data_IF_557696765302
#
_entry.id   IF_557696765302
#
_cell.length_a   1.000
_cell.length_b   1.000
_cell.length_c   1.000
_cell.angle_alpha   90.00
_cell.angle_beta   90.00
_cell.angle_gamma   90.00
#
_symmetry.space_group_name_H-M   'P 1'
#
loop_
_entity.id
_entity.type
_entity.pdbx_description
1 polymer ?
#
# COMPACT_ATOMS: atom_id res chain seq x y z
N UNK A 1 -12.59 21.83 -43.31
CA UNK A 1 -11.62 22.33 -42.39
C UNK A 1 -11.89 21.59 -40.95
N UNK A 2 -12.83 20.66 -40.53
CA UNK A 2 -13.09 20.27 -39.18
C UNK A 2 -12.45 19.00 -38.35
N UNK A 3 -11.69 18.05 -39.75
CA UNK A 3 -11.68 16.65 -39.32
C UNK A 3 -9.96 16.60 -38.74
N UNK A 4 -9.35 17.40 -38.91
CA UNK A 4 -7.56 17.88 -38.60
C UNK A 4 -7.66 18.23 -37.05
N UNK A 5 -8.95 19.01 -36.83
CA UNK A 5 -8.59 19.79 -35.45
C UNK A 5 -9.10 18.91 -34.34
N UNK A 6 -10.10 17.70 -34.50
CA UNK A 6 -10.37 16.58 -33.63
C UNK A 6 -9.35 16.23 -33.37
N UNK A 7 -8.73 15.29 -34.62
CA UNK A 7 -7.58 14.32 -34.52
C UNK A 7 -6.09 15.04 -33.45
N UNK A 8 -6.11 16.03 -33.94
CA UNK A 8 -5.11 16.82 -33.34
C UNK A 8 -5.08 17.30 -31.52
N UNK A 9 -6.31 17.58 -31.38
CA UNK A 9 -7.20 17.20 -29.65
C UNK A 9 -7.12 16.18 -28.98
N UNK A 10 -7.68 15.42 -29.44
CA UNK A 10 -7.43 14.18 -29.15
C UNK A 10 -5.69 13.63 -28.85
N UNK A 11 -5.04 13.48 -29.73
CA UNK A 11 -3.79 12.85 -29.65
C UNK A 11 -3.06 14.02 -28.66
N UNK A 12 -3.35 14.78 -28.39
CA UNK A 12 -2.34 16.43 -27.32
C UNK A 12 -3.35 15.73 -25.65
N UNK A 13 -4.34 15.31 -25.72
CA UNK A 13 -5.27 15.23 -24.35
C UNK A 13 -4.42 13.38 -23.55
N UNK A 14 -4.26 12.34 -25.11
CA UNK A 14 -3.81 11.09 -24.83
C UNK A 14 -2.28 11.27 -24.12
N UNK A 15 -1.42 12.54 -24.68
CA UNK A 15 0.10 12.99 -24.13
C UNK A 15 0.25 13.39 -22.85
N UNK A 16 -0.66 14.24 -22.52
CA UNK A 16 -1.01 14.46 -21.23
C UNK A 16 -1.40 14.10 -19.89
N UNK A 17 -2.24 12.68 -20.33
CA UNK A 17 -2.60 11.67 -19.32
C UNK A 17 -1.48 10.49 -19.04
N UNK A 18 -0.44 10.63 -20.62
CA UNK A 18 0.65 9.51 -20.82
C UNK A 18 1.89 10.10 -19.55
N UNK A 19 2.09 11.38 -19.55
CA UNK A 19 2.53 12.14 -18.60
C UNK A 19 2.62 12.12 -16.91
N UNK A 20 1.21 12.35 -16.68
CA UNK A 20 0.77 11.93 -15.51
C UNK A 20 1.07 10.93 -15.08
N UNK A 21 1.07 10.04 -15.79
CA UNK A 21 1.51 8.51 -15.68
C UNK A 21 2.58 8.39 -15.58
N UNK A 22 3.88 8.78 -16.01
CA UNK A 22 5.22 8.96 -15.76
C UNK A 22 5.88 9.62 -14.69
N UNK A 23 4.72 10.89 -14.40
CA UNK A 23 5.10 11.73 -13.30
C UNK A 23 4.65 10.82 -11.73
N UNK A 24 3.56 10.08 -11.88
CA UNK A 24 2.94 9.04 -10.78
C UNK A 24 4.11 7.48 -10.92
N UNK A 25 4.64 7.30 -11.96
CA UNK A 25 5.48 6.33 -11.69
C UNK A 25 7.22 6.55 -10.97
N UNK A 26 6.96 7.50 -11.44
CA UNK A 26 8.44 8.44 -11.04
C UNK A 26 8.25 8.88 -10.07
N UNK A 27 7.24 9.22 -8.80
CA UNK A 27 6.90 9.43 -7.50
C UNK A 27 6.78 8.10 -6.80
N UNK A 28 6.26 7.48 -7.28
CA UNK A 28 5.63 5.97 -6.18
C UNK A 28 7.00 5.17 -6.25
N UNK A 29 7.56 4.83 -7.46
CA UNK A 29 9.22 3.97 -7.40
C UNK A 29 9.77 4.73 -6.44
N UNK A 30 10.12 6.05 -6.53
CA UNK A 30 11.05 7.19 -5.84
C UNK A 30 11.06 6.71 -4.37
N UNK A 31 9.60 7.09 -4.05
CA UNK A 31 9.38 6.60 -2.73
C UNK A 31 9.13 5.09 -1.93
N UNK A 32 8.46 4.29 -3.00
CA UNK A 32 8.90 2.60 -2.91
C UNK A 32 9.89 2.08 -2.67
N UNK A 33 11.09 2.77 -3.52
CA UNK A 33 12.69 2.75 -3.19
C UNK A 33 13.13 3.19 -1.69
N UNK A 34 12.59 4.58 -1.16
CA UNK A 34 13.03 4.95 0.21
C UNK A 34 12.54 4.39 1.43
N UNK A 35 11.26 3.75 0.97
CA UNK A 35 10.19 3.37 2.25
C UNK A 35 10.80 2.21 2.47
N UNK A 36 11.04 1.44 1.63
CA UNK A 36 11.89 -0.14 1.99
C UNK A 36 13.03 -0.28 2.11
N UNK A 37 14.04 0.61 1.92
CA UNK A 37 15.43 1.05 2.19
C UNK A 37 16.09 1.51 3.87
N UNK A 38 15.73 2.34 3.97
CA UNK A 38 15.48 2.90 4.82
C UNK A 38 15.05 2.49 6.39
N UNK A 39 13.98 1.46 6.30
CA UNK A 39 14.03 0.51 7.63
C UNK A 39 14.82 -0.37 7.25
N UNK A 40 15.56 -0.99 6.59
CA UNK A 40 15.75 -2.16 6.33
C UNK A 40 17.46 -1.55 6.63
N UNK A 41 18.15 -0.84 6.24
CA UNK A 41 19.28 -0.31 6.81
C UNK A 41 18.98 0.25 8.10
N UNK A 42 18.20 0.81 8.98
CA UNK A 42 17.97 0.99 10.45
C UNK A 42 17.86 -0.79 11.17
N UNK A 43 17.57 -1.45 10.53
CA UNK A 43 17.36 -3.13 10.52
C UNK A 43 19.05 -3.83 11.07
N UNK A 44 19.39 -3.84 9.74
CA UNK A 44 21.04 -4.18 9.33
C UNK A 44 21.67 -3.68 10.77
N UNK A 45 21.76 -2.17 10.48
CA UNK A 45 22.66 -1.54 12.06
C UNK A 45 21.73 -1.64 13.34
N UNK A 46 21.09 -1.75 13.65
CA UNK A 46 20.12 -2.05 15.10
C UNK A 46 20.63 -3.90 15.08
N UNK A 47 19.99 -4.43 14.00
CA UNK A 47 19.77 -6.01 14.89
C UNK A 47 18.65 -6.30 15.46
N UNK A 48 17.76 -4.86 15.84
CA UNK A 48 16.39 -4.87 16.40
C UNK A 48 15.01 -4.90 15.29
N UNK A 49 14.04 -5.98 15.09
CA UNK A 49 13.15 -6.12 14.50
C UNK A 49 12.01 -5.54 15.51
N UNK A 50 11.86 -5.21 16.85
CA UNK A 50 10.67 -4.41 17.54
C UNK A 50 11.21 -3.01 16.70
N UNK A 51 12.79 -2.61 16.70
CA UNK A 51 12.81 -0.87 16.00
C UNK A 51 12.12 -0.65 15.14
N UNK A 52 12.45 -2.05 14.03
CA UNK A 52 11.90 -1.98 12.76
C UNK A 52 10.43 -1.71 12.54
N UNK A 53 9.64 -2.31 13.30
CA UNK A 53 8.64 -2.35 13.12
C UNK A 53 7.99 -1.34 13.80
N UNK A 54 8.19 -0.53 15.40
CA UNK A 54 8.00 0.33 15.64
C UNK A 54 8.71 1.78 15.06
N UNK A 55 8.96 1.71 13.93
CA UNK A 55 9.48 2.82 13.01
C UNK A 55 8.68 2.97 12.18
N UNK A 56 8.26 1.52 11.33
CA UNK A 56 7.39 1.81 10.26
C UNK A 56 6.17 2.51 10.78
N UNK A 57 5.41 1.87 12.23
CA UNK A 57 4.58 1.88 12.61
C UNK A 57 3.80 3.44 12.56
N UNK A 58 5.02 4.13 12.96
CA UNK A 58 5.50 5.43 13.79
C UNK A 58 4.90 6.34 12.68
N UNK A 59 6.08 5.57 11.92
CA UNK A 59 5.79 6.66 10.61
C UNK A 59 4.59 6.68 9.72
N UNK A 60 4.03 5.67 9.87
CA UNK A 60 2.71 5.47 9.23
C UNK A 60 1.77 6.64 9.99
N UNK A 61 2.08 6.64 10.99
CA UNK A 61 0.71 7.55 11.71
C UNK A 61 0.45 8.74 10.82
N UNK A 62 0.97 10.08 10.50
CA UNK A 62 0.83 11.07 9.80
C UNK A 62 -0.07 10.76 8.40
N UNK A 63 0.35 9.32 8.06
CA UNK A 63 -0.35 9.15 6.48
C UNK A 63 -2.00 9.17 6.91
N UNK A 64 -2.48 8.22 7.92
CA UNK A 64 -3.88 7.94 8.39
C UNK A 64 -4.63 9.13 8.70
N UNK A 65 -3.69 10.34 9.73
CA UNK A 65 -4.19 11.32 9.77
C UNK A 65 -4.10 12.98 8.73
N UNK A 66 -3.39 12.39 8.06
CA UNK A 66 -3.93 13.48 6.09
C UNK A 66 -4.43 13.01 5.34
N UNK A 67 -4.52 11.76 5.34
CA UNK A 67 -5.33 11.09 4.20
C UNK A 67 -6.85 11.61 3.76
N UNK A 68 -7.61 11.85 5.04
CA UNK A 68 -8.98 12.69 4.94
C UNK A 68 -8.76 14.37 3.97
N UNK A 69 -7.25 14.79 4.30
CA UNK A 69 -6.84 15.96 3.93
C UNK A 69 -6.55 16.42 2.00
N UNK A 70 -6.08 15.04 1.76
CA UNK A 70 -5.79 14.65 0.50
C UNK A 70 -6.98 14.92 -0.59
N UNK A 71 -7.87 14.44 -0.17
CA UNK A 71 -8.92 14.49 -1.16
C UNK A 71 -9.77 16.20 -1.14
N UNK A 72 -9.74 17.23 0.00
CA UNK A 72 -9.66 18.87 -0.08
C UNK A 72 -8.49 19.16 -0.84
N UNK A 73 -7.44 18.66 -0.25
CA UNK A 73 -6.04 19.75 -0.87
C UNK A 73 -6.20 19.50 -2.56
N UNK A 74 -6.48 18.17 -3.12
CA UNK A 74 -6.60 18.16 -4.81
C UNK A 74 -7.78 18.81 -5.35
N UNK A 75 -8.65 19.37 -4.47
CA UNK A 75 -9.83 20.02 -4.87
C UNK A 75 -9.20 21.79 -4.88
N UNK A 76 -8.56 22.13 -3.87
CA UNK A 76 -7.73 23.56 -3.92
C UNK A 76 -6.80 23.71 -4.46
N UNK A 77 -6.13 22.92 -4.42
CA UNK A 77 -4.31 23.23 -4.79
C UNK A 77 -3.74 22.92 -5.91
N UNK A 78 -2.79 23.39 -7.28
CA UNK A 78 -2.68 22.55 -7.87
C UNK A 78 -2.02 21.69 -7.66
N UNK A 79 -1.88 20.81 -8.80
CA UNK A 79 -0.93 19.77 -8.54
C UNK A 79 0.17 19.77 -8.24
N UNK A 80 0.54 20.67 -9.45
CA UNK A 80 2.23 20.87 -9.96
C UNK A 80 2.54 21.48 -8.30
N UNK A 81 2.24 22.34 -7.97
CA UNK A 81 2.21 23.11 -6.57
C UNK A 81 2.78 21.97 -5.76
N UNK A 82 1.95 21.20 -5.27
CA UNK A 82 2.08 20.38 -4.36
C UNK A 82 3.21 19.00 -4.66
N UNK A 83 3.63 18.59 -5.70
CA UNK A 83 4.51 17.99 -6.41
C UNK A 83 5.74 18.27 -6.49
N UNK A 84 6.12 19.83 -6.65
CA UNK A 84 6.84 20.53 -6.36
C UNK A 84 7.76 20.92 -5.21
N UNK A 85 6.35 21.43 -3.84
CA UNK A 85 6.85 21.57 -2.38
C UNK A 85 7.02 20.40 -1.94
N UNK A 86 6.44 19.20 -1.84
CA UNK A 86 6.74 17.72 -2.09
C UNK A 86 8.16 17.06 -2.08
N UNK A 87 8.28 17.13 -3.40
CA UNK A 87 9.49 16.64 -3.79
C UNK A 87 10.23 17.40 -3.41
N UNK A 88 10.57 18.72 -3.13
CA UNK A 88 11.75 19.47 -2.62
C UNK A 88 11.44 19.17 -1.08
N UNK A 89 10.93 18.87 -0.33
CA UNK A 89 10.52 18.58 1.01
C UNK A 89 11.34 16.96 1.16
N UNK A 90 10.75 16.44 0.16
CA UNK A 90 11.76 15.05 0.67
C UNK A 90 13.33 15.07 -0.05
N UNK A 91 13.61 15.65 -0.84
CA UNK A 91 14.80 16.15 -1.28
C UNK A 91 15.89 16.77 -0.75
N UNK A 92 15.05 17.91 0.38
CA UNK A 92 16.03 17.96 1.74
C UNK A 92 16.07 17.17 2.80
N UNK A 93 15.16 16.16 2.83
CA UNK A 93 15.04 15.28 4.33
C UNK A 93 16.06 14.42 3.40
N UNK A 94 16.09 14.05 2.27
CA UNK A 94 17.18 13.03 1.82
C UNK A 94 18.66 13.75 2.01
N UNK A 95 19.00 14.65 1.82
CA UNK A 95 19.86 15.49 2.17
C UNK A 95 20.27 15.66 3.17
N UNK A 96 19.67 15.55 4.24
CA UNK A 96 19.39 15.86 5.88
C UNK A 96 20.30 14.49 6.59
N UNK A 97 19.35 13.46 5.98
CA UNK A 97 20.01 12.19 6.15
C UNK A 97 20.85 11.92 5.51
N UNK A 98 21.39 11.79 3.94
CA UNK A 98 23.07 12.15 3.87
C UNK A 98 24.08 12.64 5.07
N UNK A 99 24.08 13.64 5.15
CA UNK A 99 25.02 14.24 6.46
C UNK A 99 24.44 13.58 7.22
N UNK A 100 23.61 12.92 7.94
CA UNK A 100 23.55 12.60 9.41
C UNK A 100 23.33 11.14 9.91
N UNK A 101 23.02 10.42 8.79
CA UNK A 101 22.72 9.02 8.96
C UNK A 101 24.10 8.37 10.14
N UNK A 102 25.38 8.62 9.45
CA UNK A 102 26.25 8.16 10.63
C UNK A 102 26.14 8.56 12.09
N UNK A 103 25.22 9.67 12.33
CA UNK A 103 25.35 9.81 14.13
C UNK A 103 24.08 10.23 14.54
N UNK A 104 23.15 10.09 13.92
CA UNK A 104 21.55 10.25 14.28
C UNK A 104 21.36 9.47 13.58
N UNK A 105 21.29 8.09 13.35
CA UNK A 105 20.39 7.16 12.37
C UNK A 105 19.01 7.13 12.80
N UNK A 106 18.82 6.78 13.88
CA UNK A 106 17.52 6.63 14.15
C UNK A 106 16.43 7.77 13.86
N UNK A 107 16.89 9.05 14.23
CA UNK A 107 16.17 10.21 14.33
C UNK A 107 15.94 10.39 12.48
N UNK A 108 16.72 10.99 12.19
CA UNK A 108 16.93 10.69 10.65
C UNK A 108 15.83 9.82 9.67
N UNK A 109 16.05 8.52 9.80
CA UNK A 109 15.39 7.67 9.13
C UNK A 109 13.94 8.09 9.64
N UNK A 110 13.62 8.05 11.01
CA UNK A 110 11.79 8.34 11.37
C UNK A 110 11.73 9.56 10.81
N UNK A 111 11.94 10.85 10.88
CA UNK A 111 11.52 12.32 10.10
C UNK A 111 11.59 11.78 8.73
N UNK A 112 12.81 11.29 8.08
CA UNK A 112 12.45 10.91 6.87
C UNK A 112 11.01 10.08 6.25
N UNK A 113 10.73 9.02 6.63
CA UNK A 113 9.61 7.91 6.52
C UNK A 113 8.45 8.82 6.94
N UNK A 114 8.64 9.25 8.23
CA UNK A 114 7.32 10.77 8.39
C UNK A 114 7.07 11.29 7.23
N UNK A 115 8.11 11.76 6.96
CA UNK A 115 7.74 12.89 5.76
C UNK A 115 7.77 12.03 4.71
N UNK A 116 7.81 11.14 3.80
CA UNK A 116 7.51 9.89 2.46
C UNK A 116 6.14 9.40 2.92
N UNK A 117 5.78 9.36 3.62
CA UNK A 117 4.10 8.98 4.14
C UNK A 117 3.14 9.69 4.08
N UNK A 118 3.74 11.06 4.56
CA UNK A 118 2.92 12.37 5.59
C UNK A 118 2.38 13.01 3.47
N UNK A 119 3.76 13.29 2.80
CA UNK A 119 3.69 13.53 0.98
C UNK A 119 2.77 12.17 0.44
N UNK A 120 2.74 11.13 0.78
CA UNK A 120 2.02 9.86 -0.09
C UNK A 120 0.47 10.29 -0.26
N UNK A 121 0.27 10.52 1.54
CA UNK A 121 -1.13 10.69 1.67
C UNK A 121 -1.67 11.47 1.09
N UNK A 122 -0.75 12.84 0.99
CA UNK A 122 -1.46 14.56 0.66
C UNK A 122 -1.39 14.26 -1.36
N UNK A 123 -0.51 13.76 -2.08
CA UNK A 123 -0.81 13.66 -3.33
C UNK A 123 -0.82 12.43 -3.94
N UNK A 124 -1.06 11.55 -3.77
CA UNK A 124 -1.79 9.94 -3.81
C UNK A 124 -3.42 10.22 -4.79
N UNK A 125 -4.19 10.90 -3.83
CA UNK A 125 -5.76 11.13 -3.98
C UNK A 125 -5.97 11.87 -5.27
N UNK A 126 -4.77 12.94 -5.18
CA UNK A 126 -4.61 13.86 -6.56
C UNK A 126 -4.59 13.27 -8.18
N UNK A 127 -3.79 11.95 -7.89
CA UNK A 127 -3.38 11.40 -9.33
C UNK A 127 -4.89 10.88 -9.74
N UNK A 128 -5.94 10.51 -8.98
CA UNK A 128 -7.38 10.13 -8.87
C UNK A 128 -7.96 11.19 -9.16
N UNK A 129 -7.93 12.23 -8.87
CA UNK A 129 -8.77 13.29 -8.65
C UNK A 129 -9.03 13.96 -10.30
N UNK A 130 -7.36 13.39 -11.09
CA UNK A 130 -6.81 14.56 -12.13
C UNK A 130 -7.90 13.56 -13.57
N UNK A 131 -7.86 12.13 -13.22
CA UNK A 131 -8.46 11.45 -14.62
C UNK A 131 -9.64 11.87 -15.24
N UNK A 132 -10.93 12.59 -14.62
CA UNK A 132 -12.11 12.59 -15.06
C UNK A 132 -12.01 14.71 -15.38
N UNK A 133 -10.87 15.00 -15.12
CA UNK A 133 -10.96 16.04 -15.86
C UNK A 133 -9.56 16.13 -17.06
N UNK A 134 -9.00 15.23 -17.50
CA UNK A 134 -8.16 14.81 -18.20
C UNK A 134 -8.74 14.15 -19.80
N UNK A 135 -9.71 12.78 -19.00
CA UNK A 135 -10.04 12.04 -20.11
C UNK A 135 -11.84 12.21 -20.17
N UNK A 136 -12.19 11.99 -21.48
CA UNK A 136 -13.64 12.06 -21.92
C UNK A 136 -14.55 10.68 -20.75
N UNK A 137 -15.98 10.99 -20.85
CA UNK A 137 -16.44 10.06 -19.95
C UNK A 137 -16.47 8.80 -19.86
N UNK A 138 -16.41 8.27 -21.60
CA UNK A 138 -16.14 7.18 -22.07
C UNK A 138 -14.46 6.31 -21.83
N UNK A 139 -13.41 7.58 -21.31
CA UNK A 139 -12.40 6.56 -21.31
C UNK A 139 -11.89 6.71 -19.94
N UNK A 140 -12.90 7.23 -18.42
CA UNK A 140 -12.07 7.65 -17.18
C UNK A 140 -12.14 6.09 -16.90
N UNK A 141 -13.13 5.18 -17.13
CA UNK A 141 -12.97 3.59 -16.65
C UNK A 141 -11.20 3.09 -16.86
N UNK A 142 -10.85 2.85 -18.10
CA UNK A 142 -9.59 3.30 -18.86
C UNK A 142 -8.07 3.55 -17.89
N UNK A 143 -8.49 4.98 -17.82
CA UNK A 143 -7.82 6.31 -16.75
C UNK A 143 -7.55 5.76 -15.66
N UNK A 144 -8.87 4.87 -14.56
CA UNK A 144 -8.50 4.74 -13.33
C UNK A 144 -7.91 3.45 -13.39
N UNK A 145 -8.10 2.50 -14.36
CA UNK A 145 -7.29 1.16 -14.34
C UNK A 145 -5.85 1.55 -14.36
N UNK A 146 -5.45 2.37 -15.35
CA UNK A 146 -4.21 2.86 -16.00
C UNK A 146 -3.05 2.96 -14.35
N UNK A 147 -3.77 4.39 -14.15
CA UNK A 147 -3.34 4.56 -12.50
C UNK A 147 -2.89 3.55 -11.82
N UNK A 148 -4.51 3.03 -11.38
CA UNK A 148 -3.80 1.63 -10.50
C UNK A 148 -3.18 0.70 -10.84
N UNK A 149 -2.86 0.53 -11.98
CA UNK A 149 -1.26 -0.32 -12.47
C UNK A 149 -0.63 0.31 -12.35
N UNK A 150 -0.16 1.46 -12.33
CA UNK A 150 1.23 2.15 -12.43
C UNK A 150 1.34 2.08 -10.99
N UNK A 151 0.61 2.34 -10.56
CA UNK A 151 0.39 2.28 -8.27
C UNK A 151 1.04 0.89 -7.88
N UNK A 152 0.36 -0.34 -8.69
CA UNK A 152 0.60 -2.07 -8.37
C UNK A 152 2.22 -1.98 -8.98
N UNK A 153 2.16 -1.93 -10.27
CA UNK A 153 3.80 -2.18 -10.11
C UNK A 153 4.76 -1.73 -9.44
N UNK A 154 4.40 -0.18 -9.30
CA UNK A 154 5.66 1.16 -8.47
C UNK A 154 5.56 0.25 -7.30
N UNK A 155 4.79 -0.42 -6.68
CA UNK A 155 4.78 -0.62 -5.00
C UNK A 155 5.25 -2.28 -5.72
N UNK A 156 5.74 -3.02 -6.40
CA UNK A 156 6.29 -3.95 -6.98
C UNK A 156 7.34 -3.74 -7.19
N UNK A 157 7.65 -2.55 -7.73
CA UNK A 157 9.35 -2.45 -8.80
C UNK A 157 10.12 -1.74 -7.23
N UNK A 158 9.29 -0.61 -6.63
CA UNK A 158 10.15 0.17 -5.49
C UNK A 158 11.46 -0.49 -4.96
N UNK A 159 10.25 -2.29 -4.04
CA UNK A 159 11.49 -2.64 -3.46
C UNK A 159 12.09 -3.22 -3.92
N UNK A 160 12.17 -4.15 -4.76
CA UNK A 160 12.90 -4.88 -5.65
C UNK A 160 13.72 -4.20 -6.18
N UNK A 161 13.82 -3.29 -7.12
CA UNK A 161 14.91 -1.98 -7.02
C UNK A 161 15.78 -1.82 -5.67
N UNK A 162 15.09 -1.42 -4.87
CA UNK A 162 15.73 -0.89 -3.65
C UNK A 162 16.46 -2.26 -3.16
N UNK A 163 15.91 -3.30 -3.11
CA UNK A 163 16.73 -4.64 -2.58
C UNK A 163 18.10 -4.80 -3.64
N UNK A 164 17.94 -4.56 -5.08
CA UNK A 164 18.66 -4.91 -6.03
C UNK A 164 19.84 -4.10 -6.09
N UNK A 165 19.39 -2.49 -5.54
CA UNK A 165 20.69 -1.31 -5.72
C UNK A 165 21.26 -1.53 -4.69
N UNK A 166 20.92 -2.08 -3.04
CA UNK A 166 21.06 -1.58 -1.72
C UNK A 166 22.20 -2.46 -1.31
N UNK A 167 21.84 -3.82 -1.78
CA UNK A 167 22.82 -4.78 -1.93
C UNK A 167 24.48 -4.79 -3.20
N UNK A 168 24.04 -3.78 -3.93
CA UNK A 168 25.48 -3.56 -4.77
C UNK A 168 25.96 -2.17 -4.38
N UNK A 169 25.64 -0.73 -3.84
CA UNK A 169 26.03 0.14 -3.83
C UNK A 169 25.89 0.75 -2.61
N UNK A 170 25.03 0.65 -1.33
CA UNK A 170 24.68 0.55 -0.55
C UNK A 170 23.71 1.75 -0.01
N UNK A 171 23.42 2.15 1.36
CA UNK A 171 22.61 3.34 1.07
C UNK A 171 22.38 4.45 0.81
N UNK A 172 23.92 4.72 0.78
CA UNK A 172 23.74 5.98 0.45
C UNK A 172 23.81 6.63 -1.30
N UNK A 173 24.06 6.12 -1.92
CA UNK A 173 23.72 5.65 -3.62
C UNK A 173 22.61 6.08 -3.76
N UNK A 174 21.85 4.80 -3.01
CA UNK A 174 20.55 4.67 -3.03
C UNK A 174 19.39 5.43 -2.98
N UNK A 175 19.76 6.34 -1.75
CA UNK A 175 19.15 7.87 -1.17
C UNK A 175 18.97 8.99 -2.36
N UNK A 176 20.47 8.89 -2.85
CA UNK A 176 20.83 9.88 -4.15
C UNK A 176 20.09 9.19 -5.30
N UNK A 177 19.99 8.18 -5.95
CA UNK A 177 19.10 7.65 -6.84
C UNK A 177 17.60 8.23 -6.86
N UNK A 178 16.93 8.16 -5.30
CA UNK A 178 15.24 8.36 -4.93
C UNK A 178 15.48 9.92 -5.15
N UNK A 179 15.95 10.21 -4.64
CA UNK A 179 16.10 12.18 -5.01
C UNK A 179 16.36 12.32 -6.13
N UNK A 180 16.97 11.90 -6.97
CA UNK A 180 17.01 12.19 -8.41
C UNK A 180 15.88 11.86 -9.10
N UNK A 181 15.00 10.95 -8.95
CA UNK A 181 13.59 10.31 -9.44
C UNK A 181 12.92 11.51 -8.91
N UNK A 182 12.92 11.85 -7.63
CA UNK A 182 12.05 13.06 -7.16
C UNK A 182 12.13 14.38 -7.61
N UNK A 183 13.77 14.65 -7.75
CA UNK A 183 14.32 16.20 -8.58
C UNK A 183 13.89 15.81 -10.02
N UNK A 184 13.58 14.78 -10.65
CA UNK A 184 12.84 14.67 -12.35
C UNK A 184 11.52 14.99 -11.87
N UNK A 185 10.51 14.54 -10.90
CA UNK A 185 9.42 14.71 -10.79
C UNK A 185 9.29 16.15 -10.62
N UNK A 186 10.37 16.72 -9.59
CA UNK A 186 9.76 18.35 -9.67
C UNK A 186 10.26 19.08 -10.82
N UNK A 187 11.28 18.56 -12.04
CA UNK A 187 11.41 19.48 -12.80
C UNK A 187 9.91 19.11 -14.05
N UNK A 188 9.81 18.23 -13.94
CA UNK A 188 8.62 17.79 -14.85
C UNK A 188 7.50 18.74 -14.44
N UNK A 189 6.99 18.68 -12.73
CA UNK A 189 5.83 19.66 -12.18
C UNK A 189 6.37 20.88 -12.53
N UNK A 190 7.77 21.54 -12.65
CA UNK A 190 7.86 22.78 -12.94
C UNK A 190 7.71 23.37 -14.21
N UNK A 191 8.36 22.26 -15.21
CA UNK A 191 8.04 22.46 -16.36
C UNK A 191 6.77 23.54 -16.38
N UNK A 192 6.87 24.21 -17.48
CA UNK A 192 5.58 25.07 -17.98
C UNK A 192 5.23 25.24 -19.24
N UNK A 193 5.44 23.86 -19.38
CA UNK A 193 5.19 23.17 -21.40
C UNK A 193 3.52 23.73 -21.58
N UNK A 194 3.03 23.70 -22.69
CA UNK A 194 1.70 24.18 -23.00
C UNK A 194 1.31 22.64 -22.56
N UNK A 195 2.17 21.59 -22.76
CA UNK A 195 1.62 19.63 -22.89
C UNK A 195 1.44 19.73 -21.42
N UNK A 196 1.75 20.33 -20.59
CA UNK A 196 1.39 20.01 -18.60
C UNK A 196 0.17 20.38 -17.96
N UNK A 197 -0.43 21.19 -18.77
CA UNK A 197 -2.01 21.45 -18.16
C UNK A 197 -2.61 20.27 -17.49
N UNK A 198 -1.83 19.89 -15.94
CA UNK A 198 -3.07 19.52 -15.26
C UNK A 198 -4.52 21.03 -15.19
N UNK A 199 -5.51 20.23 -15.45
CA UNK A 199 -6.57 20.80 -15.39
C UNK A 199 -7.24 21.59 -13.60
N UNK A 200 -6.95 22.53 -13.34
CA UNK A 200 -7.85 23.23 -12.17
C UNK A 200 -9.16 22.95 -11.96
N UNK A 201 -9.43 23.28 -11.27
CA UNK A 201 -10.89 23.08 -10.91
C UNK A 201 -11.48 24.08 -10.90
N UNK A 202 -12.20 24.11 -12.26
CA UNK A 202 -12.79 25.78 -12.91
C UNK A 202 -13.25 26.03 -11.41
N UNK A 203 -13.82 27.46 -11.54
CA UNK A 203 -14.82 27.96 -10.77
C UNK A 203 -16.15 27.22 -10.37
N UNK A 204 -16.96 27.01 -11.44
CA UNK A 204 -18.02 26.59 -11.73
C UNK A 204 -18.61 25.24 -11.65
N UNK A 205 -17.07 24.07 -11.25
CA UNK A 205 -17.40 22.89 -10.39
C UNK A 205 -17.64 22.94 -9.31
N UNK A 206 -17.73 24.10 -8.36
CA UNK A 206 -17.45 24.36 -7.34
C UNK A 206 -19.15 24.43 -6.67
N UNK A 207 -19.77 24.40 -7.93
CA UNK A 207 -21.90 24.16 -7.58
C UNK A 207 -22.23 22.97 -7.39
N UNK A 208 -21.38 21.82 -7.83
CA UNK A 208 -22.14 20.62 -7.46
C UNK A 208 -22.15 20.03 -6.16
N UNK A 209 -22.69 19.54 -5.26
CA UNK A 209 -22.93 19.07 -4.23
C UNK A 209 -21.93 18.34 -3.24
N UNK A 210 -20.49 18.34 -4.09
CA UNK A 210 -19.62 17.60 -3.42
C UNK A 210 -18.55 18.76 -2.88
N UNK A 211 -18.89 19.71 -2.92
CA UNK A 211 -17.93 20.83 -2.26
C UNK A 211 -18.47 21.46 -0.50
N UNK A 212 -19.73 20.97 -0.14
CA UNK A 212 -19.83 20.62 1.25
C UNK A 212 -19.63 19.79 2.32
N UNK A 213 -18.66 19.19 1.42
CA UNK A 213 -18.49 18.02 2.56
C UNK A 213 -16.87 18.28 3.23
N UNK A 214 -17.00 19.65 4.06
CA UNK A 214 -15.92 20.18 5.33
C UNK A 214 -15.89 19.25 6.31
N UNK A 215 -15.42 19.71 7.14
CA UNK A 215 -15.04 18.54 7.92
C UNK A 215 -16.17 17.34 8.75
N UNK A 216 -17.47 18.51 8.76
CA UNK A 216 -18.47 17.84 9.17
C UNK A 216 -19.77 16.94 8.47
N UNK A 217 -19.01 16.89 7.06
CA UNK A 217 -19.73 16.07 5.80
C UNK A 217 -18.71 14.87 6.32
N UNK A 218 -17.58 14.81 6.33
CA UNK A 218 -16.53 13.58 6.64
C UNK A 218 -17.45 12.98 7.69
N UNK A 219 -17.27 13.51 8.61
CA UNK A 219 -17.60 12.59 10.01
C UNK A 219 -19.13 12.38 10.02
N UNK A 220 -19.67 12.83 9.37
CA UNK A 220 -21.56 12.69 8.89
C UNK A 220 -21.72 11.30 8.32
N UNK A 221 -20.74 11.23 7.00
CA UNK A 221 -20.33 10.20 6.15
C UNK A 221 -19.91 8.75 6.97
N UNK A 222 -18.92 9.21 7.89
CA UNK A 222 -18.16 7.82 8.70
C UNK A 222 -19.24 7.77 9.48
N UNK A 223 -20.28 8.45 10.26
CA UNK A 223 -21.14 8.15 11.00
C UNK A 223 -21.91 7.30 10.50
N UNK A 224 -23.05 7.69 9.51
CA UNK A 224 -23.59 7.09 8.43
C UNK A 224 -23.01 5.76 8.06
N UNK A 225 -22.03 5.31 7.84
CA UNK A 225 -21.62 4.19 7.42
C UNK A 225 -21.38 3.26 9.07
N UNK A 226 -20.58 3.91 10.02
CA UNK A 226 -20.41 3.05 11.06
C UNK A 226 -21.93 2.60 11.32
N UNK A 227 -22.89 3.27 11.36
CA UNK A 227 -24.30 3.10 11.65
C UNK A 227 -24.94 2.36 11.00
N UNK A 228 -24.93 2.26 9.51
CA UNK A 228 -25.40 1.06 8.64
C UNK A 228 -24.65 -0.58 8.85
N UNK A 229 -23.10 -0.43 9.52
CA UNK A 229 -22.68 -1.71 9.65
C UNK A 229 -22.86 -1.85 10.85
N UNK A 230 -23.20 -1.24 11.60
CA UNK A 230 -24.17 -2.00 12.95
C UNK A 230 -25.33 -2.59 12.99
N UNK A 231 -26.66 -2.05 11.74
CA UNK A 231 -27.40 -2.76 11.20
C UNK A 231 -27.07 -4.06 10.71
N UNK A 232 -25.89 -4.43 9.69
CA UNK A 232 -25.50 -5.25 9.06
C UNK A 232 -24.35 -6.19 9.81
N UNK A 233 -24.71 -6.91 10.80
CA UNK A 233 -23.71 -7.82 11.21
C UNK A 233 -22.77 -8.36 10.99
N UNK A 234 -23.28 -8.94 9.97
CA UNK A 234 -22.53 -9.94 9.29
C UNK A 234 -21.49 -9.38 8.02
N UNK A 235 -21.46 -7.77 7.47
CA UNK A 235 -20.55 -7.42 6.87
C UNK A 235 -19.46 -6.68 8.14
N UNK A 236 -20.15 -6.37 8.84
CA UNK A 236 -19.58 -5.78 10.24
C UNK A 236 -18.54 -6.44 10.57
N UNK A 237 -18.57 -7.67 10.90
CA UNK A 237 -17.76 -9.05 11.64
C UNK A 237 -17.03 -9.06 10.23
N UNK A 238 -17.07 -8.89 8.75
CA UNK A 238 -16.32 -9.80 8.24
C UNK A 238 -15.36 -8.52 7.79
N UNK A 239 -15.79 -7.37 8.19
CA UNK A 239 -14.25 -5.90 8.15
C UNK A 239 -13.61 -6.34 9.27
N UNK A 240 -14.32 -6.74 9.96
CA UNK A 240 -13.46 -6.99 11.48
C UNK A 240 -12.27 -7.82 11.81
N UNK A 241 -12.91 -8.83 11.06
CA UNK A 241 -11.97 -10.20 10.52
C UNK A 241 -11.11 -9.68 9.62
N UNK A 242 -11.15 -9.03 8.92
CA UNK A 242 -10.32 -8.44 7.63
C UNK A 242 -9.14 -8.03 8.23
N UNK A 243 -9.56 -6.83 9.16
CA UNK A 243 -8.82 -5.98 10.13
C UNK A 243 -8.17 -6.59 10.46
N UNK A 244 -8.59 -7.62 11.55
CA UNK A 244 -7.53 -8.79 12.21
C UNK A 244 -6.33 -9.41 11.81
N UNK A 245 -6.85 -10.11 10.41
CA UNK A 245 -5.90 -10.88 9.25
C UNK A 245 -4.91 -9.63 8.86
N UNK A 246 -5.53 -8.44 7.90
CA UNK A 246 -4.35 -7.51 8.10
C UNK A 246 -3.33 -7.13 9.38
N UNK A 247 -3.74 -7.11 10.03
CA UNK A 247 -3.22 -6.61 11.61
C UNK A 247 -1.95 -7.78 11.37
N UNK A 248 -2.18 -9.34 11.38
CA UNK A 248 -1.40 -10.42 11.26
C UNK A 248 -0.39 -10.16 10.60
N UNK A 249 -0.84 -10.16 9.07
CA UNK A 249 -0.34 -10.33 8.27
C UNK A 249 0.98 -9.20 8.02
N UNK A 250 0.23 -8.29 8.35
CA UNK A 250 1.51 -6.90 8.09
C UNK A 250 3.43 -7.43 9.23
N UNK A 251 2.64 -8.44 9.99
CA UNK A 251 3.66 -8.97 10.77
C UNK A 251 4.85 -9.55 9.91
N UNK A 252 4.50 -9.95 8.44
CA UNK A 252 5.19 -10.61 6.95
C UNK A 252 6.31 -9.74 6.98
N UNK A 253 5.52 -8.20 6.92
CA UNK A 253 6.97 -7.37 6.48
C UNK A 253 8.08 -7.14 7.49
N UNK A 254 7.71 -7.73 8.68
CA UNK A 254 8.26 -7.50 9.52
C UNK A 254 9.73 -8.75 9.74
N UNK A 255 9.07 -9.64 9.44
CA UNK A 255 9.76 -11.28 9.50
C UNK A 255 10.55 -11.26 8.24
N UNK A 256 10.03 -10.96 7.11
CA UNK A 256 10.86 -11.13 5.99
C UNK A 256 12.33 -10.64 6.15
N UNK A 257 12.16 -9.35 5.86
CA UNK A 257 13.48 -8.78 6.18
C UNK A 257 14.51 -9.09 7.33
N UNK A 258 14.00 -9.36 8.59
CA UNK A 258 14.63 -10.04 9.96
C UNK A 258 14.84 -10.76 9.72
N UNK A 259 14.35 -12.50 9.06
CA UNK A 259 14.63 -13.43 8.76
C UNK A 259 15.93 -13.64 7.62
N UNK A 260 16.04 -13.26 6.31
CA UNK A 260 16.95 -13.31 5.25
C UNK A 260 18.01 -12.05 5.98
N UNK A 261 18.29 -10.94 6.66
CA UNK A 261 18.76 -10.24 7.12
C UNK A 261 19.75 -11.10 8.45
N UNK A 262 19.23 -11.50 9.06
CA UNK A 262 20.14 -11.41 10.42
C UNK A 262 19.86 -12.62 10.63
N UNK A 263 18.84 -13.85 10.39
CA UNK A 263 19.12 -15.08 10.42
C UNK A 263 20.41 -15.55 9.17
N UNK A 264 19.34 -15.68 8.14
CA UNK A 264 20.16 -16.17 7.11
C UNK A 264 21.60 -15.45 6.42
N UNK A 265 21.93 -13.71 7.24
CA UNK A 265 22.79 -13.31 6.59
C UNK A 265 23.18 -13.19 5.06
N UNK A 266 22.04 -12.98 4.61
CA UNK A 266 21.81 -12.65 3.05
C UNK A 266 21.69 -10.88 2.72
N UNK A 267 21.74 -10.79 1.79
CA UNK A 267 21.85 -9.04 1.74
C UNK A 267 20.87 -8.42 0.92
N UNK A 268 20.37 -7.34 1.48
CA UNK A 268 18.84 -6.79 0.80
C UNK A 268 18.25 -7.22 -0.31
N UNK A 269 19.50 -7.61 -1.49
CA UNK A 269 18.95 -8.15 -2.79
C UNK A 269 17.63 -9.43 -2.52
N UNK A 270 18.52 -10.49 -1.91
CA UNK A 270 17.34 -11.47 -1.54
C UNK A 270 16.01 -11.08 -0.88
N UNK A 271 15.78 -9.84 0.48
CA UNK A 271 14.93 -9.61 0.78
C UNK A 271 13.87 -8.91 -0.61
N UNK A 272 14.22 -8.21 -1.20
CA UNK A 272 13.91 -7.62 -2.74
C UNK A 272 12.87 -8.91 -3.50
N UNK A 273 14.05 -10.01 -3.63
CA UNK A 273 13.72 -11.04 -4.47
C UNK A 273 12.71 -12.01 -4.27
N UNK A 274 12.29 -11.68 -2.31
CA UNK A 274 11.08 -12.40 -1.87
C UNK A 274 10.22 -12.02 -2.17
N UNK A 275 10.41 -10.66 -1.62
CA UNK A 275 8.73 -9.68 -1.93
C UNK A 275 8.36 -9.62 -3.55
N UNK A 276 9.11 -9.75 -4.37
CA UNK A 276 8.76 -10.15 -5.93
C UNK A 276 8.34 -11.12 -6.17
N UNK A 277 8.74 -12.21 -5.56
CA UNK A 277 8.20 -13.59 -5.14
C UNK A 277 6.88 -13.30 -4.82
N UNK A 278 6.47 -12.64 -3.70
CA UNK A 278 5.23 -12.30 -2.79
C UNK A 278 4.49 -11.77 -4.16
N UNK A 279 4.49 -10.26 -4.79
CA UNK A 279 3.96 -9.57 -5.53
C UNK A 279 3.46 -10.58 -6.92
N UNK A 280 3.74 -11.57 -7.09
CA UNK A 280 3.60 -12.81 -8.11
C UNK A 280 2.52 -13.19 -7.60
N UNK A 281 2.62 -13.61 -6.29
CA UNK A 281 1.74 -14.41 -5.44
C UNK A 281 1.20 -13.42 -5.58
N UNK A 282 0.85 -12.50 -5.72
CA UNK A 282 -0.63 -11.10 -5.22
C UNK A 282 -1.47 -10.68 -6.32
N UNK A 283 -0.57 -11.20 -7.08
CA UNK A 283 -0.94 -10.75 -8.87
C UNK A 283 -1.70 -11.87 -9.59
N UNK A 284 -1.52 -12.96 -9.03
CA UNK A 284 -2.19 -14.54 -9.57
C UNK A 284 -3.35 -14.55 -8.48
N UNK A 285 -3.51 -14.16 -7.43
CA UNK A 285 -4.61 -14.35 -6.60
C UNK A 285 -5.76 -13.79 -7.02
N UNK A 286 -5.42 -12.27 -7.64
CA UNK A 286 -6.74 -10.93 -7.99
C UNK A 286 -6.61 -12.17 -9.36
N UNK A 287 -5.89 -12.49 -10.27
CA UNK A 287 -6.34 -12.94 -11.56
C UNK A 287 -7.24 -14.64 -10.94
N UNK A 288 -6.92 -15.29 -10.15
CA UNK A 288 -7.63 -16.30 -9.80
C UNK A 288 -9.36 -16.34 -9.55
N UNK A 289 -9.25 -14.63 -8.62
CA UNK A 289 -10.84 -14.95 -8.50
C UNK A 289 -11.74 -14.20 -10.01
N UNK A 290 -10.95 -13.89 -11.04
CA UNK A 290 -11.51 -13.32 -12.24
C UNK A 290 -11.80 -14.07 -12.87
N UNK A 291 -10.69 -15.53 -12.99
CA UNK A 291 -10.93 -17.27 -13.37
C UNK A 291 -12.13 -17.81 -12.78
N UNK A 292 -12.08 -17.95 -11.60
CA UNK A 292 -12.82 -19.20 -10.72
C UNK A 292 -13.85 -18.39 -10.06
N UNK A 293 -14.83 -16.98 -10.52
CA UNK A 293 -15.78 -16.43 -9.90
C UNK A 293 -16.21 -17.54 -9.09
N UNK A 294 -17.15 -18.31 -9.29
CA UNK A 294 -17.98 -19.17 -8.51
C UNK A 294 -17.41 -20.02 -7.75
N UNK A 295 -16.38 -20.23 -7.92
CA UNK A 295 -15.42 -20.60 -6.42
C UNK A 295 -15.51 -19.74 -5.75
N UNK A 296 -14.70 -18.16 -5.79
CA UNK A 296 -14.96 -17.52 -5.22
C UNK A 296 -15.90 -16.66 -4.29
N UNK A 297 -16.46 -16.77 -3.45
CA UNK A 297 -17.26 -16.51 -2.96
C UNK A 297 -17.72 -16.51 -1.30
N UNK A 298 -18.09 -15.42 -0.92
CA UNK A 298 -18.40 -15.02 0.34
C UNK A 298 -18.54 -16.23 1.49
N UNK A 299 -19.61 -17.43 1.04
CA UNK A 299 -19.89 -18.51 1.44
C UNK A 299 -18.28 -19.60 1.88
N UNK A 300 -16.94 -19.18 1.28
CA UNK A 300 -16.04 -19.88 1.61
C UNK A 300 -14.82 -18.68 2.00
N UNK A 301 -15.20 -17.52 2.43
CA UNK A 301 -14.18 -16.93 2.85
C UNK A 301 -13.48 -17.08 3.72
N UNK A 302 -13.90 -17.50 5.18
CA UNK A 302 -13.59 -18.76 6.43
C UNK A 302 -12.55 -19.47 6.00
N UNK A 303 -13.02 -20.19 4.60
CA UNK A 303 -11.93 -21.17 4.17
C UNK A 303 -10.53 -20.67 3.54
N UNK A 304 -11.09 -19.60 2.66
CA UNK A 304 -10.04 -18.49 2.40
C UNK A 304 -9.12 -18.40 3.14
N UNK A 305 -9.34 -17.43 4.66
CA UNK A 305 -8.53 -17.37 5.75
C UNK A 305 -7.69 -18.04 6.14
N UNK A 306 -8.63 -19.38 6.49
CA UNK A 306 -7.64 -20.90 6.49
C UNK A 306 -6.82 -20.78 6.04
N UNK A 307 -6.80 -20.84 4.65
CA UNK A 307 -5.58 -21.20 3.74
C UNK A 307 -5.20 -20.09 3.70
N UNK A 308 -5.26 -19.14 3.78
CA UNK A 308 -4.19 -18.47 4.84
C UNK A 308 -3.00 -18.32 5.52
N UNK A 309 -3.45 -18.81 6.22
CA UNK A 309 -2.75 -19.45 7.57
C UNK A 309 -1.86 -20.77 7.48
N UNK A 310 -1.73 -21.23 6.15
CA UNK A 310 -0.74 -22.32 5.64
C UNK A 310 0.81 -21.96 5.14
N UNK A 311 0.27 -20.20 4.60
CA UNK A 311 1.98 -19.80 4.79
C UNK A 311 2.54 -19.16 5.74
N UNK A 312 2.08 -18.77 6.66
CA UNK A 312 3.01 -18.94 7.82
C UNK A 312 3.93 -20.64 8.47
N UNK A 313 3.11 -21.31 8.15
CA UNK A 313 3.38 -23.00 8.12
C UNK A 313 4.68 -23.66 7.22
N UNK A 314 4.57 -22.89 6.23
CA UNK A 314 5.41 -23.51 4.94
C UNK A 314 6.74 -22.52 5.26
N UNK A 315 6.79 -21.19 5.81
CA UNK A 315 7.85 -20.60 6.05
C UNK A 315 8.72 -21.03 7.36
N UNK A 316 7.77 -21.04 8.45
CA UNK A 316 8.35 -21.87 9.66
C UNK A 316 8.69 -23.51 9.53
N UNK A 317 8.25 -24.17 8.57
CA UNK A 317 9.24 -25.27 8.20
C UNK A 317 10.21 -25.28 8.38
N UNK A 318 10.66 -24.02 6.75
CA UNK A 318 12.04 -24.24 6.78
C UNK A 318 12.72 -23.39 7.46
N UNK A 319 12.48 -22.97 8.85
CA UNK A 319 13.33 -22.74 9.78
C UNK A 319 13.52 -23.79 10.81
N UNK A 320 12.48 -24.85 11.01
CA UNK A 320 12.54 -26.04 11.73
C UNK A 320 12.68 -27.07 11.84
N UNK A 321 13.12 -27.42 10.40
CA UNK A 321 13.83 -28.89 9.93
C UNK A 321 15.30 -28.67 9.63
N UNK A 322 16.21 -27.35 10.01
CA UNK A 322 17.23 -27.52 9.64
C UNK A 322 17.97 -27.18 8.19
N UNK A 323 17.06 -27.28 7.55
CA UNK A 323 17.59 -26.85 6.38
C UNK A 323 18.65 -25.74 5.85
N UNK A 324 19.63 -26.27 4.62
CA UNK A 324 20.01 -24.71 4.08
C UNK A 324 19.62 -23.95 4.22
N UNK A 325 20.33 -22.98 4.12
CA UNK A 325 19.59 -21.22 3.90
C UNK A 325 19.33 -21.32 2.87
N UNK A 326 19.37 -21.90 1.57
CA UNK A 326 18.89 -21.83 0.40
C UNK A 326 17.13 -22.20 0.17
N UNK A 327 17.26 -23.25 1.24
CA UNK A 327 16.04 -24.28 0.86
C UNK A 327 14.97 -23.13 2.04
N UNK A 328 15.76 -23.04 3.70
CA UNK A 328 14.83 -21.79 3.89
C UNK A 328 14.52 -20.26 3.35
N UNK A 329 15.12 -19.74 2.80
CA UNK A 329 14.93 -19.07 1.89
C UNK A 329 13.64 -19.20 0.72
N UNK A 330 13.97 -20.12 0.40
CA UNK A 330 12.79 -20.79 -0.58
C UNK A 330 11.28 -20.99 -0.15
N UNK A 331 11.20 -21.19 1.04
CA UNK A 331 10.09 -21.45 1.85
C UNK A 331 9.84 -20.68 2.15
N UNK A 332 10.22 -19.75 3.05
CA UNK A 332 10.17 -17.77 3.28
C UNK A 332 9.48 -17.25 2.17
N UNK A 333 10.03 -17.39 1.05
CA UNK A 333 9.86 -16.63 -0.14
C UNK A 333 8.05 -17.27 -0.70
N UNK A 334 7.85 -18.63 -0.72
CA UNK A 334 6.85 -19.36 -0.84
C UNK A 334 5.67 -19.25 -0.06
N UNK A 335 6.10 -18.81 1.30
CA UNK A 335 4.87 -18.32 2.57
C UNK A 335 4.63 -17.55 2.03
N UNK A 336 5.29 -16.38 2.13
CA UNK A 336 5.21 -14.64 1.81
C UNK A 336 4.11 -14.80 0.08
N UNK A 337 4.52 -15.66 -0.84
CA UNK A 337 3.58 -15.87 -1.93
C UNK A 337 2.27 -16.25 -1.83
N UNK A 338 2.39 -17.63 -0.65
CA UNK A 338 0.92 -18.06 -0.26
C UNK A 338 -0.35 -17.18 0.34
N UNK A 339 0.72 -16.43 0.94
CA UNK A 339 -0.34 -15.82 1.97
C UNK A 339 -0.84 -14.28 1.15
N UNK A 340 0.15 -13.57 0.29
CA UNK A 340 -0.33 -12.65 -0.66
C UNK A 340 -1.41 -13.28 -1.85
N UNK A 341 -1.53 -14.23 -2.11
CA UNK A 341 -2.14 -14.96 -2.90
C UNK A 341 -3.84 -15.46 -2.41
N UNK A 342 -3.78 -15.66 -1.43
CA UNK A 342 -5.11 -15.53 -0.58
C UNK A 342 -5.47 -14.75 0.03
N UNK A 343 -4.75 -13.83 0.47
CA UNK A 343 -4.69 -12.37 0.90
C UNK A 343 -5.64 -11.55 -0.01
N UNK A 344 -5.28 -11.60 -1.52
CA UNK A 344 -5.57 -10.98 -2.51
C UNK A 344 -6.84 -11.67 -2.71
N UNK A 345 -7.43 -12.64 -2.85
CA UNK A 345 -8.46 -13.64 -3.16
C UNK A 345 -9.23 -12.52 -1.72
N UNK A 346 -9.42 -13.39 -0.67
CA UNK A 346 -9.95 -12.47 0.08
C UNK A 346 -10.22 -11.05 0.28
N UNK A 347 -9.28 -10.14 0.14
CA UNK A 347 -9.38 -8.38 -0.19
C UNK A 347 -10.77 -8.37 -1.62
N UNK A 348 -10.10 -9.32 -2.64
CA UNK A 348 -11.82 -9.09 -3.90
C UNK A 348 -12.50 -9.64 -3.64
N UNK A 349 -13.07 -10.79 -2.84
CA UNK A 349 -14.32 -11.18 -2.62
C UNK A 349 -14.39 -10.24 -1.67
N UNK A 350 -14.29 -9.73 -0.43
CA UNK A 350 -15.17 -9.08 0.64
C UNK A 350 -15.34 -7.89 -0.07
N UNK A 351 -14.49 -7.03 -1.41
CA UNK A 351 -14.83 -5.63 -1.47
C UNK A 351 -15.93 -5.98 -3.04
N UNK A 352 -15.38 -7.22 -3.24
CA UNK A 352 -16.73 -7.41 -4.38
C UNK A 352 -18.09 -8.01 -3.33
N UNK A 353 -18.20 -8.38 -1.98
CA UNK A 353 -19.51 -9.31 -1.51
C UNK A 353 -20.21 -7.32 -0.86
N UNK A 354 -19.47 -6.09 -0.25
CA UNK A 354 -19.87 -4.67 -0.20
C UNK A 354 -20.27 -4.12 -1.37
N UNK A 355 -19.69 -4.41 -2.54
CA UNK A 355 -20.12 -3.46 -3.89
C UNK A 355 -21.63 -4.40 -4.00
N UNK A 356 -22.38 -5.46 -3.83
CA UNK A 356 -23.39 -6.37 -4.63
C UNK A 356 -24.49 -6.20 -3.50
N UNK A 357 -23.92 -6.05 -1.85
CA UNK A 357 -25.35 -5.75 -1.01
C UNK A 357 -25.12 -4.58 -0.60
N UNK A 358 -24.13 -3.30 -0.79
CA UNK A 358 -24.83 -2.12 -0.08
C UNK A 358 -25.42 -1.25 -1.33
N UNK A 359 -26.07 -0.63 -1.22
CA UNK A 359 -26.85 -0.06 -2.22
C UNK A 359 -26.12 1.31 -2.42
N UNK A 360 -26.42 1.60 -3.86
CA UNK A 360 -25.87 3.52 -4.35
C UNK A 360 -24.52 4.21 -3.39
N UNK A 361 -25.46 4.94 -2.27
CA UNK A 361 -24.37 6.21 -2.33
C UNK A 361 -23.66 5.38 -0.42
N UNK A 362 -23.92 4.27 -0.39
CA UNK A 362 -23.78 3.34 0.90
C UNK A 362 -22.66 2.49 0.81
N UNK A 363 -21.95 2.18 -0.94
CA UNK A 363 -20.95 1.60 -1.04
C UNK A 363 -19.37 2.26 -1.14
N UNK A 364 -19.32 3.15 -1.46
CA UNK A 364 -18.20 4.61 -0.99
C UNK A 364 -18.16 4.94 0.32
N UNK A 365 -18.74 5.30 1.38
CA UNK A 365 -18.76 5.21 2.87
C UNK A 365 -18.21 3.84 3.19
N UNK A 366 -19.16 2.74 2.99
CA UNK A 366 -18.57 1.16 3.41
C UNK A 366 -17.02 1.06 3.02
N UNK A 367 -17.03 0.57 1.86
CA UNK A 367 -15.52 0.93 1.28
C UNK A 367 -14.34 1.53 1.91
N UNK A 368 -14.63 2.88 1.91
CA UNK A 368 -13.96 3.83 2.72
C UNK A 368 -13.70 3.55 4.16
N UNK A 369 -14.24 3.31 4.69
CA UNK A 369 -14.28 2.49 6.09
C UNK A 369 -13.58 1.26 6.37
N UNK A 370 -13.72 0.42 5.68
CA UNK A 370 -12.89 -0.89 5.21
C UNK A 370 -11.40 -0.50 5.18
N UNK A 371 -11.43 0.36 4.01
CA UNK A 371 -9.39 0.44 3.89
C UNK A 371 -8.94 1.68 4.80
N UNK A 372 -10.00 2.62 5.22
CA UNK A 372 -9.41 3.10 6.41
C UNK A 372 -9.11 2.09 7.53
N UNK A 373 -10.22 1.17 7.95
CA UNK A 373 -9.58 0.41 9.26
C UNK A 373 -8.51 -0.97 8.76
N UNK A 374 -8.62 -1.05 7.99
CA UNK A 374 -7.64 -2.16 7.29
C UNK A 374 -6.44 -1.51 7.39
N UNK A 375 -6.23 -0.11 6.76
CA UNK A 375 -4.72 0.11 7.16
C UNK A 375 -3.93 0.53 8.35
N UNK A 376 -5.36 1.29 9.08
CA UNK A 376 -4.92 1.26 10.10
C UNK A 376 -4.66 0.09 11.15
N UNK A 377 -4.95 -0.79 10.88
CA UNK A 377 -4.62 -2.14 11.51
C UNK A 377 -2.93 -2.71 11.15
N UNK A 378 -2.13 -1.96 9.75
CA UNK A 378 -1.49 -3.03 9.36
C UNK A 378 -0.08 -2.52 10.29
N UNK A 379 0.11 -0.98 10.57
CA UNK A 379 1.19 -0.62 11.49
C UNK A 379 1.22 -1.13 12.63
N UNK A 380 -0.07 -1.16 13.33
CA UNK A 380 -0.68 -1.62 14.82
C UNK A 380 0.27 -3.47 14.46
N UNK A 381 -0.31 -4.16 13.53
CA UNK A 381 0.40 -5.59 13.57
C UNK A 381 1.90 -5.40 13.12
N UNK A 382 2.23 -4.49 12.95
CA UNK A 382 4.30 -4.18 12.45
C UNK A 382 4.97 -4.09 13.72
N UNK A 383 4.36 -2.97 14.31
CA UNK A 383 4.84 -2.97 15.61
C UNK A 383 4.90 -3.85 16.78
N UNK A 384 3.47 -4.60 16.66
CA UNK A 384 3.28 -5.52 17.64
C UNK A 384 4.01 -6.60 17.47
N UNK A 385 4.41 -7.19 16.00
CA UNK A 385 5.22 -8.34 15.24
C UNK A 385 6.61 -7.68 15.87
N UNK A 386 7.18 -6.82 15.35
CA UNK A 386 8.02 -6.58 15.95
C UNK A 386 9.14 -6.76 17.12
N UNK A 387 7.88 -6.45 17.81
CA UNK A 387 7.96 -6.51 19.45
C UNK A 387 8.04 -8.42 20.01
N UNK A 388 6.89 -8.72 19.28
CA UNK A 388 7.11 -10.22 19.28
C UNK A 388 8.05 -11.13 18.94
N UNK A 389 9.17 -10.37 17.63
CA UNK A 389 10.03 -11.04 17.25
C UNK A 389 11.20 -11.11 18.26
N UNK A 390 11.71 -10.10 19.13
CA UNK A 390 12.15 -9.92 19.73
C UNK A 390 12.02 -10.44 21.00
N UNK A 391 10.90 -10.86 21.82
CA UNK A 391 10.64 -11.58 22.67
C UNK A 391 10.48 -13.09 22.37
N UNK A 392 10.21 -13.77 21.16
CA UNK A 392 9.82 -15.09 21.37
C UNK A 392 10.43 -15.81 19.76
N UNK A 393 10.87 -15.02 19.36
CA UNK A 393 11.97 -15.55 17.79
C UNK A 393 10.67 -15.64 16.93
N UNK A 394 11.11 -15.46 15.71
CA UNK A 394 10.82 -15.08 14.15
C UNK A 394 9.80 -16.54 13.97
N UNK A 395 10.24 -17.73 14.71
CA UNK A 395 9.44 -19.16 14.20
C UNK A 395 8.68 -19.75 14.83
N UNK A 396 8.66 -18.78 16.38
CA UNK A 396 7.40 -18.12 17.76
C UNK A 396 6.03 -17.79 16.82
N UNK A 397 6.84 -16.39 16.04
CA UNK A 397 5.49 -15.97 15.96
C UNK A 397 4.99 -16.20 14.11
N UNK A 398 5.82 -16.84 13.19
CA UNK A 398 4.95 -17.98 12.34
C UNK A 398 4.00 -18.96 12.47
N UNK A 399 4.67 -19.22 13.66
CA UNK A 399 3.22 -20.60 14.43
C UNK A 399 2.11 -19.66 14.98
N UNK A 400 2.47 -18.74 15.94
CA UNK A 400 1.29 -17.25 16.21
C UNK A 400 0.54 -17.41 15.18
N UNK A 401 1.20 -16.80 13.89
CA UNK A 401 0.21 -16.28 13.07
C UNK A 401 -0.63 -16.90 12.49
N UNK A 402 -0.14 -18.66 12.59
CA UNK A 402 -0.69 -19.48 11.31
C UNK A 402 -2.30 -19.95 12.34
N UNK A 403 -1.90 -20.01 13.76
CA UNK A 403 -2.97 -20.43 14.77
C UNK A 403 -3.54 -19.65 14.59
N UNK A 404 -3.31 -17.88 14.56
CA UNK A 404 -4.12 -17.10 14.68
C UNK A 404 -4.83 -17.06 13.84
N UNK A 405 -5.06 -16.86 12.36
CA UNK A 405 -5.37 -17.36 10.54
C UNK A 405 -6.15 -18.55 11.01
N UNK A 406 -6.49 -20.03 11.86
CA UNK A 406 -7.00 -21.05 11.68
C UNK A 406 -8.35 -20.40 13.09
N UNK A 407 -7.59 -20.06 13.79
CA UNK A 407 -8.73 -19.38 14.87
C UNK A 407 -9.68 -18.40 14.33
N UNK A 408 -8.97 -17.45 13.25
CA UNK A 408 -10.19 -16.67 12.58
C UNK A 408 -11.34 -17.36 12.02
N UNK A 409 -10.65 -18.15 11.30
CA UNK A 409 -11.28 -18.90 10.15
C UNK A 409 -12.77 -19.59 10.70
N UNK A 410 -12.07 -20.54 11.74
CA UNK A 410 -12.95 -20.65 12.95
C UNK A 410 -14.11 -20.24 13.36
N UNK A 411 -13.69 -19.09 13.77
CA UNK A 411 -14.92 -18.28 14.61
C UNK A 411 -15.90 -17.51 13.54
N UNK A 412 -15.12 -17.22 12.09
CA UNK A 412 -16.12 -16.77 11.07
C UNK A 412 -16.56 -17.51 10.71
N UNK A 413 -16.76 -19.06 10.48
CA UNK A 413 -17.31 -19.96 10.20
C UNK A 413 -18.62 -20.13 11.65
N UNK A 414 -18.50 -20.10 12.43
CA UNK A 414 -18.96 -19.93 13.34
C UNK A 414 -20.15 -19.10 13.87
N UNK A 415 -19.97 -17.94 13.30
CA UNK A 415 -20.51 -16.66 13.18
C UNK A 415 -21.30 -16.49 12.28
N UNK A 416 -20.55 -16.68 10.77
CA UNK A 416 -21.44 -16.42 9.91
C UNK A 416 -22.66 -17.72 10.22
N UNK A 417 -22.69 -18.65 10.59
CA UNK A 417 -24.03 -19.95 10.19
C UNK A 417 -25.00 -18.83 11.20
N UNK A 418 -24.60 -18.10 12.57
CA UNK A 418 -25.48 -17.83 13.29
C UNK A 418 -26.04 -16.42 12.68
N UNK A 419 -25.76 -15.73 11.77
CA UNK A 419 -26.42 -14.91 11.05
C UNK A 419 -26.67 -14.83 9.97
N UNK A 420 -26.83 -16.10 9.28
CA UNK A 420 -27.36 -16.40 8.53
C UNK A 420 -28.86 -17.29 8.43
N UNK A 421 -29.46 -17.43 9.58
CA UNK A 421 -30.57 -17.59 9.98
C UNK A 421 -31.14 -16.77 10.86
#
# INVERSE_FOLDING_TARGET
MGVGRVHSWKIKEYSHFGMLLVVQALALISEGILRFALPLYLLNASGSPSLYGVVTAVAFVPSVLLMPFGGVVADRVDMRRILAIAGLVLILCGVCYLFLFTTRLLLVTVLFLIALYAVHALYAPMFQAQIPRMLDAAHVKQGVSLVNQVSTASNVVGPVVAGVLMGWMGIAPLVCFGMACLAAVVALACVRSSSMRFPTASADARTGDFAIAGREGLFRDMRTGILFLRDEKSLLLSIVFACLVNAVLAGANVILPYVITEQLAWNAAAVGSAEAVGAVGALAGSAFVGLAPGFCTMRRFSAFVALLGFGPLISVAGLFFGFNAAVQFVCLAAGVAWILFWGSVTTVVLVSDIQLHCGGDMVGRVLALFFAAATCASPIGQAACGVAIDMCGAAALLVFMATAMGLFAVLMALLSRRYAD
#
